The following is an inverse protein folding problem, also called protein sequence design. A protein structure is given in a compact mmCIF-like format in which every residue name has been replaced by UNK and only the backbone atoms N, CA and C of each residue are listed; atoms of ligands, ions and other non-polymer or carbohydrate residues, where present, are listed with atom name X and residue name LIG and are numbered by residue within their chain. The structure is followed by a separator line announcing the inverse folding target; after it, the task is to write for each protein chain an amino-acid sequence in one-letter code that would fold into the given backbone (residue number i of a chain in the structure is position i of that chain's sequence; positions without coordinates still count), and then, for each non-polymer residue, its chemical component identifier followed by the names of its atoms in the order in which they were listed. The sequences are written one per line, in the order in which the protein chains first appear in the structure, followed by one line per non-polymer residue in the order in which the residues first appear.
data_IF_807011160612
#
_entry.id   IF_807011160612
#
_cell.length_a   1.000
_cell.length_b   1.000
_cell.length_c   1.000
_cell.angle_alpha   90.00
_cell.angle_beta   90.00
_cell.angle_gamma   90.00
#
_symmetry.space_group_name_H-M   'P 1'
#
loop_
_entity.id
_entity.type
_entity.pdbx_description
1 polymer ?
#
# COMPACT_ATOMS: atom_id res chain seq x y z
N UNK A 1 2.06 52.56 -0.78
CA UNK A 1 2.81 52.40 -2.09
C UNK A 1 3.17 53.89 -2.25
N UNK A 2 4.82 54.17 -2.70
CA UNK A 2 4.96 54.67 -3.53
C UNK A 2 5.54 53.77 -4.48
N UNK A 3 5.94 53.54 -5.62
CA UNK A 3 6.32 52.67 -6.62
C UNK A 3 7.97 53.33 -7.37
N UNK A 4 8.80 52.89 -7.65
CA UNK A 4 9.23 53.17 -8.58
C UNK A 4 10.56 51.86 -8.76
N UNK A 5 10.31 51.27 -9.91
CA UNK A 5 11.66 50.13 -10.68
C UNK A 5 12.62 51.37 -11.51
N UNK A 6 13.90 50.32 -12.32
CA UNK A 6 14.30 49.85 -12.37
C UNK A 6 15.66 49.64 -12.86
N UNK A 7 16.25 48.56 -12.80
CA UNK A 7 17.31 48.08 -13.06
C UNK A 7 17.86 47.13 -13.70
N UNK A 8 18.07 47.27 -15.51
CA UNK A 8 17.73 46.33 -16.42
C UNK A 8 19.56 44.94 -16.14
N UNK A 9 19.17 43.75 -16.68
CA UNK A 9 19.56 42.98 -18.00
C UNK A 9 21.25 42.61 -17.46
N UNK A 10 21.60 41.49 -17.25
CA UNK A 10 22.72 40.74 -17.84
C UNK A 10 22.33 39.31 -17.67
N UNK A 11 22.10 39.22 -18.97
CA UNK A 11 22.17 37.93 -19.42
C UNK A 11 23.38 37.57 -19.50
N UNK A 12 23.76 36.11 -18.31
CA UNK A 12 24.99 35.10 -18.98
C UNK A 12 24.52 33.85 -18.55
N UNK A 13 25.34 32.67 -19.52
CA UNK A 13 24.73 31.58 -20.08
C UNK A 13 25.61 30.59 -18.83
N UNK A 14 24.44 29.49 -18.34
CA UNK A 14 24.44 28.39 -18.30
C UNK A 14 26.14 27.54 -17.53
N UNK A 15 26.02 26.93 -16.71
CA UNK A 15 25.52 25.22 -17.26
C UNK A 15 24.65 24.41 -16.73
N UNK A 16 23.67 23.59 -17.57
CA UNK A 16 22.88 22.55 -16.39
C UNK A 16 23.55 21.85 -16.05
N UNK A 17 23.61 21.35 -14.61
CA UNK A 17 23.81 20.55 -14.30
C UNK A 17 23.23 19.48 -13.33
N UNK A 18 22.77 18.19 -13.84
CA UNK A 18 23.02 16.84 -13.08
C UNK A 18 21.42 16.84 -12.07
N UNK A 19 20.24 16.59 -13.16
CA UNK A 19 19.16 15.62 -12.13
C UNK A 19 19.29 14.64 -12.37
N UNK A 20 19.84 14.07 -10.96
CA UNK A 20 20.35 12.74 -10.84
C UNK A 20 18.68 11.58 -11.54
N UNK A 21 18.65 10.58 -12.18
CA UNK A 21 17.67 10.13 -12.23
C UNK A 21 17.27 8.80 -11.39
N UNK A 22 16.21 9.56 -10.26
CA UNK A 22 15.27 7.96 -10.11
C UNK A 22 14.93 7.29 -11.04
N UNK A 23 15.71 6.32 -11.33
CA UNK A 23 15.26 5.17 -12.51
C UNK A 23 14.79 4.25 -11.41
N UNK A 24 12.82 4.36 -11.03
CA UNK A 24 11.73 3.54 -10.74
C UNK A 24 11.03 3.69 -12.11
N UNK A 25 11.33 2.87 -13.17
CA UNK A 25 10.18 2.97 -13.85
C UNK A 25 8.51 2.42 -13.38
N UNK A 26 7.29 3.10 -13.58
CA UNK A 26 6.62 2.20 -13.45
C UNK A 26 6.07 0.92 -13.56
N UNK A 27 5.31 0.18 -13.07
CA UNK A 27 5.23 -1.65 -13.42
C UNK A 27 4.93 -1.41 -14.86
N UNK A 28 5.23 -2.29 -15.68
CA UNK A 28 5.11 -1.98 -16.84
C UNK A 28 3.75 -2.76 -17.00
N UNK A 29 2.90 -2.26 -17.51
CA UNK A 29 1.48 -2.82 -17.85
C UNK A 29 1.49 -3.78 -18.86
N UNK A 30 0.91 -5.31 -18.86
CA UNK A 30 0.80 -5.93 -19.60
C UNK A 30 0.17 -5.20 -20.62
N UNK A 31 0.48 -5.72 -21.95
CA UNK A 31 -0.44 -5.34 -22.96
C UNK A 31 -1.88 -6.17 -23.17
N UNK A 32 -3.10 -5.27 -23.99
CA UNK A 32 -4.49 -6.31 -23.80
C UNK A 32 -4.59 -7.23 -24.29
N UNK A 33 -3.81 -8.97 -24.07
CA UNK A 33 -3.94 -10.24 -24.31
C UNK A 33 -6.07 -10.23 -24.44
N UNK A 34 -6.21 -10.19 -25.83
CA UNK A 34 -7.41 -10.81 -26.02
C UNK A 34 -8.64 -11.38 -24.72
N UNK A 35 -9.77 -10.78 -24.72
CA UNK A 35 -10.93 -11.01 -23.93
C UNK A 35 -11.32 -12.69 -24.14
N UNK A 36 -10.91 -13.43 -23.27
CA UNK A 36 -12.15 -14.87 -23.37
C UNK A 36 -11.40 -15.40 -22.22
N UNK A 37 -12.13 -15.18 -20.97
CA UNK A 37 -12.70 -15.94 -19.76
C UNK A 37 -12.35 -15.47 -18.43
N UNK A 38 -11.14 -14.87 -18.19
CA UNK A 38 -10.94 -14.32 -17.16
C UNK A 38 -11.49 -13.71 -16.25
N UNK A 39 -12.99 -13.50 -15.74
CA UNK A 39 -13.06 -12.59 -14.69
C UNK A 39 -13.10 -12.46 -13.47
N UNK A 40 -12.97 -11.41 -13.14
CA UNK A 40 -12.67 -11.32 -11.21
C UNK A 40 -13.80 -11.63 -10.75
N UNK A 41 -13.31 -12.37 -9.68
CA UNK A 41 -14.37 -13.16 -8.75
C UNK A 41 -14.56 -12.23 -7.90
N UNK A 42 -16.20 -11.37 -7.62
CA UNK A 42 -16.42 -10.37 -6.74
C UNK A 42 -15.65 -10.92 -4.99
N UNK A 43 -15.23 -9.87 -4.75
CA UNK A 43 -14.76 -10.48 -3.21
C UNK A 43 -13.71 -11.17 -2.79
N UNK A 44 -13.42 -11.50 -4.36
CA UNK A 44 -11.69 -12.33 -4.13
C UNK A 44 -10.49 -11.33 -3.56
N UNK A 45 -10.66 -10.24 -3.60
CA UNK A 45 -9.79 -9.26 -3.22
C UNK A 45 -10.33 -8.53 -2.33
N UNK A 46 -9.25 -7.94 -0.99
CA UNK A 46 -10.11 -7.17 -0.16
C UNK A 46 -9.39 -6.02 0.16
N UNK A 47 -10.25 -4.86 0.50
CA UNK A 47 -9.26 -3.82 1.44
C UNK A 47 -9.15 -3.60 2.97
N UNK A 48 -7.90 -4.41 3.58
CA UNK A 48 -7.77 -4.45 4.99
C UNK A 48 -7.37 -3.35 5.63
N UNK A 49 -7.98 -2.30 6.59
CA UNK A 49 -7.61 -1.69 7.51
C UNK A 49 -7.38 -1.93 9.00
N UNK A 50 -5.58 -1.24 8.56
CA UNK A 50 -4.61 -1.68 10.36
C UNK A 50 -4.33 -0.31 10.70
N UNK A 51 -4.77 0.34 11.76
CA UNK A 51 -4.40 1.64 12.37
C UNK A 51 -3.14 1.17 13.43
N UNK A 52 -2.08 1.98 13.29
CA UNK A 52 -0.88 1.74 13.58
C UNK A 52 -0.42 2.92 14.54
N UNK A 53 0.45 2.96 16.03
CA UNK A 53 0.92 4.51 16.63
C UNK A 53 1.35 5.24 16.30
N UNK A 54 2.14 5.23 15.08
CA UNK A 54 3.04 6.57 14.42
C UNK A 54 3.59 5.54 12.79
N UNK A 55 4.18 6.32 11.79
CA UNK A 55 4.74 6.39 10.43
C UNK A 55 5.74 5.27 10.86
N UNK A 56 6.56 5.30 11.56
CA UNK A 56 7.65 4.03 11.84
C UNK A 56 6.98 2.76 11.52
N UNK A 57 6.12 2.22 12.44
CA UNK A 57 6.02 1.17 12.63
C UNK A 57 5.08 0.97 11.85
N UNK A 58 4.29 1.91 10.89
CA UNK A 58 3.15 1.14 10.24
C UNK A 58 3.93 0.97 8.39
N UNK A 59 5.34 1.51 8.45
CA UNK A 59 6.24 1.60 7.06
C UNK A 59 6.86 0.26 7.36
N UNK A 60 7.09 0.12 8.92
CA UNK A 60 7.77 -1.88 9.07
C UNK A 60 7.05 -2.75 8.40
N UNK A 61 5.67 -2.51 9.09
CA UNK A 61 4.61 -3.72 8.84
C UNK A 61 4.24 -3.72 7.32
N UNK A 62 4.02 -2.05 6.86
CA UNK A 62 3.72 -2.35 5.39
C UNK A 62 4.95 -2.78 4.56
N UNK A 63 5.97 -2.42 4.51
CA UNK A 63 6.99 -3.41 4.17
C UNK A 63 7.24 -4.97 4.28
N UNK A 64 6.95 -5.25 5.47
CA UNK A 64 7.14 -6.93 5.88
C UNK A 64 5.81 -7.97 5.04
N UNK A 65 5.00 -7.10 5.05
CA UNK A 65 3.57 -7.86 4.69
C UNK A 65 3.76 -8.09 3.20
N UNK A 66 4.53 -6.42 2.41
CA UNK A 66 4.66 -7.03 0.90
C UNK A 66 5.50 -7.49 0.98
N UNK A 67 6.39 -7.67 1.27
CA UNK A 67 7.97 -8.78 1.45
C UNK A 67 7.62 -10.15 1.24
N UNK A 68 6.80 -10.49 2.03
CA UNK A 68 5.88 -11.50 2.87
C UNK A 68 4.90 -12.66 1.62
N UNK A 69 5.26 -11.31 0.39
CA UNK A 69 3.46 -11.53 -0.54
C UNK A 69 1.89 -11.71 0.71
N UNK A 70 1.97 -11.64 1.84
CA UNK A 70 0.88 -11.18 2.62
C UNK A 70 -0.23 -10.33 1.77
N UNK A 71 0.53 -9.39 0.86
CA UNK A 71 -0.02 -7.84 0.80
C UNK A 71 0.20 -7.34 -0.89
N UNK A 72 -0.52 -6.90 -1.64
CA UNK A 72 0.21 -6.63 -2.94
C UNK A 72 0.72 -4.97 -2.95
N UNK A 73 -0.63 -4.07 -1.98
CA UNK A 73 0.24 -2.90 -1.61
C UNK A 73 -0.25 -2.64 -0.33
N UNK A 74 0.05 -1.26 0.01
CA UNK A 74 -0.27 -0.86 1.21
C UNK A 74 -0.21 0.81 0.81
N UNK A 75 -1.38 1.07 1.13
CA UNK A 75 -1.30 2.87 1.28
C UNK A 75 -1.56 3.40 2.81
N UNK A 76 -0.12 4.17 3.01
CA UNK A 76 -0.16 5.11 4.50
C UNK A 76 -1.16 6.60 4.01
N UNK A 77 -1.88 6.82 4.75
CA UNK A 77 -2.58 7.90 5.57
C UNK A 77 -2.16 8.07 6.95
N UNK A 78 -1.11 9.15 6.92
CA UNK A 78 -0.55 9.80 7.94
C UNK A 78 -1.92 10.58 8.64
N UNK A 79 -1.56 11.44 10.27
CA UNK A 79 -2.14 12.34 11.19
C UNK A 79 -3.42 11.79 10.94
N UNK A 80 -4.15 10.55 11.50
CA UNK A 80 -4.94 10.21 11.26
C UNK A 80 -5.62 10.87 13.26
N UNK A 81 -6.52 11.08 13.74
CA UNK A 81 -6.88 10.77 14.96
C UNK A 81 -7.77 9.81 15.44
N UNK A 82 -7.89 8.93 16.49
CA UNK A 82 -8.33 7.76 16.50
C UNK A 82 -8.67 8.05 18.03
N UNK A 83 -10.38 8.25 18.28
CA UNK A 83 -11.20 8.38 19.37
C UNK A 83 -11.99 7.34 19.61
N UNK A 84 -11.74 7.16 20.87
CA UNK A 84 -11.84 5.85 21.27
C UNK A 84 -12.85 5.96 23.16
N UNK A 85 -13.33 5.03 23.56
CA UNK A 85 -13.70 4.67 24.83
C UNK A 85 -13.00 3.62 25.96
N UNK A 86 -12.18 3.92 26.39
CA UNK A 86 -11.44 2.96 27.23
C UNK A 86 -11.14 3.54 29.04
N UNK A 87 -11.89 2.20 29.50
CA UNK A 87 -11.93 2.54 30.81
C UNK A 87 -12.59 3.91 31.30
N UNK A 88 -14.22 4.16 30.45
CA UNK A 88 -15.08 4.97 31.03
C UNK A 88 -14.32 6.65 30.79
N UNK A 89 -13.32 6.41 29.64
CA UNK A 89 -13.29 7.84 29.43
C UNK A 89 -12.96 7.95 27.90
N UNK A 90 -13.31 9.10 27.32
CA UNK A 90 -12.98 9.45 26.14
C UNK A 90 -11.22 9.99 25.85
N UNK A 91 -10.48 8.47 25.19
CA UNK A 91 -8.86 8.93 24.29
C UNK A 91 -9.11 9.39 23.36
N UNK A 92 -8.09 9.88 22.74
CA UNK A 92 -7.81 10.71 21.65
C UNK A 92 -6.22 10.89 21.00
N UNK A 93 -6.00 9.33 20.21
CA UNK A 93 -4.61 9.36 19.38
C UNK A 93 -3.93 9.44 18.44
N UNK A 94 -3.05 10.12 18.34
CA UNK A 94 -2.49 10.32 16.84
C UNK A 94 -2.13 9.36 16.51
N UNK A 95 -2.28 8.21 15.16
CA UNK A 95 -2.50 7.46 14.41
C UNK A 95 -1.84 7.47 12.99
N UNK A 96 -1.65 6.81 12.43
CA UNK A 96 -1.28 6.17 10.77
C UNK A 96 -2.05 5.03 10.74
N UNK A 97 -3.36 5.51 9.81
CA UNK A 97 -4.18 4.10 9.21
C UNK A 97 -3.31 3.33 7.51
N UNK A 98 -3.79 2.50 7.50
CA UNK A 98 -2.78 1.68 6.81
C UNK A 98 -4.23 0.71 5.50
N UNK A 99 -4.21 1.22 4.59
CA UNK A 99 -5.24 0.58 3.43
C UNK A 99 -4.23 -0.40 2.69
N UNK A 100 -4.23 -1.79 2.99
CA UNK A 100 -3.95 -2.83 3.00
C UNK A 100 -4.70 -3.68 1.41
N UNK A 101 -4.27 -3.84 0.57
CA UNK A 101 -4.84 -4.14 -0.67
C UNK A 101 -4.29 -5.78 -0.75
N UNK A 102 -4.93 -6.96 -0.60
CA UNK A 102 -4.74 -8.31 -0.52
C UNK A 102 -5.45 -8.93 -1.44
N UNK A 103 -5.30 -10.66 -1.61
CA UNK A 103 -6.58 -11.79 -1.64
C UNK A 103 -7.50 -11.96 -0.13
N UNK A 104 -8.24 -12.37 -0.74
CA UNK A 104 -9.70 -12.15 0.59
C UNK A 104 -9.15 -13.61 1.45
N UNK A 105 -8.58 -14.03 0.77
CA UNK A 105 -8.08 -15.89 1.18
C UNK A 105 -6.37 -15.33 2.50
N UNK A 106 -6.11 -14.73 2.18
CA UNK A 106 -4.87 -14.32 2.81
C UNK A 106 -5.34 -13.48 3.97
N UNK A 107 -6.10 -12.62 3.91
CA UNK A 107 -6.81 -11.48 5.36
C UNK A 107 -6.76 -12.73 6.43
N UNK A 108 -6.66 -14.13 6.88
CA UNK A 108 -6.35 -14.69 7.77
C UNK A 108 -4.57 -14.37 8.54
N UNK A 109 -4.10 -14.86 7.27
CA UNK A 109 -2.72 -15.04 7.41
C UNK A 109 -1.96 -13.31 7.94
N UNK A 110 -2.78 -12.46 7.15
CA UNK A 110 -2.27 -11.12 7.46
C UNK A 110 -2.58 -10.80 8.84
N UNK A 111 -3.71 -11.26 9.30
CA UNK A 111 -4.13 -10.55 10.74
C UNK A 111 -2.83 -11.44 11.26
N UNK A 112 -2.89 -12.24 11.29
CA UNK A 112 -1.86 -13.04 12.16
C UNK A 112 -0.37 -12.85 12.08
N UNK A 113 -0.30 -12.06 10.88
CA UNK A 113 1.30 -11.60 11.09
C UNK A 113 1.55 -9.71 11.80
N UNK A 114 0.07 -9.12 11.45
CA UNK A 114 -0.23 -7.91 12.14
C UNK A 114 0.12 -7.82 13.38
N UNK A 115 -0.65 -9.51 14.02
CA UNK A 115 -0.61 -9.26 15.37
C UNK A 115 0.85 -9.82 15.99
N UNK A 116 1.46 -10.49 15.12
CA UNK A 116 2.95 -10.67 15.80
C UNK A 116 3.41 -9.65 15.90
N UNK A 117 3.65 -8.72 15.43
CA UNK A 117 4.46 -7.49 15.50
C UNK A 117 3.79 -6.18 15.58
N UNK A 118 2.68 -6.52 15.87
CA UNK A 118 2.14 -5.11 16.14
C UNK A 118 2.39 -4.21 17.98
N UNK A 119 2.49 -3.32 17.62
CA UNK A 119 2.44 -2.60 19.63
C UNK A 119 1.60 -3.15 20.42
N UNK A 120 0.57 -2.68 19.79
CA UNK A 120 -1.09 -3.14 20.73
C UNK A 120 -1.14 -4.57 20.86
N UNK A 121 -1.85 -4.63 22.38
CA UNK A 121 -2.38 -6.22 22.84
C UNK A 121 -3.36 -6.23 21.86
N UNK A 122 -4.31 -5.57 21.14
CA UNK A 122 -5.15 -5.90 20.29
C UNK A 122 -5.40 -5.12 18.97
N UNK A 123 -4.49 -5.42 18.31
CA UNK A 123 -4.48 -4.69 17.27
C UNK A 123 -5.65 -4.38 16.30
N UNK A 124 -6.07 -3.46 15.58
CA UNK A 124 -7.26 -2.85 14.50
C UNK A 124 -6.84 -3.89 13.35
N UNK A 125 -7.57 -5.01 12.97
CA UNK A 125 -7.42 -5.50 11.79
C UNK A 125 -9.16 -5.41 11.07
N UNK A 126 -9.33 -4.42 10.12
CA UNK A 126 -10.78 -5.11 9.69
C UNK A 126 -10.52 -5.04 8.11
N UNK A 127 -11.43 -6.22 6.85
CA UNK A 127 -11.25 -5.99 5.69
C UNK A 127 -13.12 -6.42 5.10
N UNK A 128 -12.87 -5.21 3.80
CA UNK A 128 -14.19 -4.72 2.81
C UNK A 128 -13.45 -6.00 1.58
N UNK A 129 -14.86 -6.40 1.44
CA UNK A 129 -14.35 -7.08 0.40
C UNK A 129 -14.80 -6.20 -0.92
N UNK A 130 -13.70 -6.63 -2.05
CA UNK A 130 -14.04 -5.54 -3.04
C UNK A 130 -14.55 -5.91 -4.17
N UNK A 131 -15.91 -5.67 -4.87
CA UNK A 131 -17.09 -6.18 -5.34
C UNK A 131 -16.67 -6.14 -7.09
N UNK A 132 -16.07 -4.79 -7.31
CA UNK A 132 -15.19 -4.33 -8.71
C UNK A 132 -14.30 -3.55 -8.93
N UNK A 133 -13.60 -3.40 -9.83
CA UNK A 133 -12.95 -2.64 -10.29
C UNK A 133 -12.00 -2.81 -11.41
N UNK A 134 -10.25 -2.27 -11.72
CA UNK A 134 -9.77 -2.49 -12.89
C UNK A 134 -9.30 -3.83 -13.15
N UNK A 135 -9.75 -4.15 -13.68
CA UNK A 135 -9.38 -6.06 -13.91
C UNK A 135 -8.08 -6.16 -13.71
N UNK A 136 -6.95 -5.66 -14.94
CA UNK A 136 -5.40 -6.11 -14.58
C UNK A 136 -4.64 -5.30 -13.07
N UNK A 137 -5.13 -4.59 -12.41
CA UNK A 137 -5.06 -4.12 -11.25
C UNK A 137 -5.63 -5.44 -10.21
N UNK A 138 -6.55 -6.37 -10.08
CA UNK A 138 -7.33 -7.16 -9.37
C UNK A 138 -6.29 -8.35 -10.01
N UNK A 139 -5.82 -8.43 -11.00
CA UNK A 139 -5.55 -9.67 -11.47
C UNK A 139 -3.94 -9.79 -11.21
N UNK A 140 -3.16 -8.47 -11.16
CA UNK A 140 -1.90 -8.10 -10.61
C UNK A 140 -1.70 -8.54 -9.16
N UNK A 141 -2.93 -8.18 -8.03
CA UNK A 141 -2.88 -7.80 -6.58
C UNK A 141 -2.73 -9.90 -6.42
N UNK A 142 -3.65 -10.61 -7.52
CA UNK A 142 -3.35 -11.95 -7.15
C UNK A 142 -2.05 -12.33 -7.56
N UNK A 143 -1.90 -11.97 -8.67
CA UNK A 143 -0.01 -12.75 -8.91
C UNK A 143 0.71 -12.57 -8.12
N UNK A 144 0.88 -11.38 -7.40
CA UNK A 144 2.16 -10.88 -6.41
C UNK A 144 2.03 -11.51 -5.05
N UNK A 145 0.83 -12.09 -4.97
CA UNK A 145 0.29 -12.55 -3.95
C UNK A 145 0.41 -14.31 -3.60
N UNK A 146 0.41 -14.86 -4.67
CA UNK A 146 0.18 -16.00 -5.11
C UNK A 146 1.57 -16.51 -4.24
N UNK A 147 1.31 -18.19 -3.50
CA UNK A 147 2.75 -18.81 -3.20
C UNK A 147 2.98 -19.70 -4.29
N UNK A 148 4.02 -19.41 -4.76
CA UNK A 148 5.06 -19.98 -5.61
C UNK A 148 4.40 -21.86 -4.61
N UNK A 149 4.24 -22.77 -5.10
CA UNK A 149 3.85 -23.84 -4.85
C UNK A 149 5.23 -24.71 -6.01
N UNK A 150 6.09 -25.28 -4.82
CA UNK A 150 7.31 -26.34 -5.89
C UNK A 150 6.75 -27.28 -6.30
N UNK A 151 6.45 -26.51 -7.86
CA UNK A 151 5.86 -27.96 -8.59
C UNK A 151 7.54 -28.16 -8.92
N UNK A 152 8.07 -28.97 -8.49
CA UNK A 152 9.35 -29.51 -9.34
C UNK A 152 9.74 -30.64 -8.02
N UNK A 153 8.67 -31.93 -8.54
CA UNK A 153 9.30 -33.25 -8.06
C UNK A 153 8.76 -34.32 -9.20
N UNK A 154 8.67 -34.22 -10.02
CA UNK A 154 8.23 -35.02 -11.16
C UNK A 154 9.75 -36.06 -10.98
N UNK A 155 9.92 -36.96 -10.44
CA UNK A 155 10.80 -38.01 -10.73
C UNK A 155 9.91 -38.99 -11.52
N UNK A 156 11.22 -39.97 -12.55
CA UNK A 156 11.36 -41.15 -12.44
C UNK A 156 12.30 -41.63 -12.16
#
# INVERSE_FOLDING_TARGET
MPALLPVASRLLLLPRALLTMASGSPPTQPSPASDSGSGYVPGSVSAAFVTCPNEKVAKEIARAVVEKRLAACVNLIPQITSIYEWKGKIEEDSEVLMMIKTQSSLVPALTDFVRSVHPYEVAEVIALPVEQGNFPYLQWVRQVTESVSDSSTVLP
#
